data_IF_908185892282
#
_entry.id   IF_908185892282
#
_cell.length_a   1.000
_cell.length_b   1.000
_cell.length_c   1.000
_cell.angle_alpha   90.00
_cell.angle_beta   90.00
_cell.angle_gamma   90.00
#
_symmetry.space_group_name_H-M   'P 1'
#
loop_
_entity.id
_entity.type
_entity.pdbx_description
1 polymer ?
#
# COMPACT_ATOMS: atom_id res chain seq x y z
N UNK A 1 -14.36 -6.91 -3.89
CA UNK A 1 -13.19 -6.59 -3.36
C UNK A 1 -12.14 -5.14 -3.63
N UNK A 2 -11.69 -4.92 -2.22
CA UNK A 2 -10.79 -3.56 -2.77
C UNK A 2 -9.40 -3.88 -2.72
N UNK A 3 -8.72 -3.64 -3.43
CA UNK A 3 -7.03 -3.84 -3.62
C UNK A 3 -6.54 -2.67 -3.88
N UNK A 4 -5.12 -3.03 -3.48
CA UNK A 4 -4.30 -1.56 -3.95
C UNK A 4 -3.11 -1.82 -4.35
N UNK A 5 -3.17 -1.41 -5.42
CA UNK A 5 -1.61 -2.15 -6.47
C UNK A 5 -0.31 -1.21 -6.65
N UNK A 6 0.53 -1.61 -6.38
CA UNK A 6 1.88 -0.57 -7.18
C UNK A 6 2.15 -1.17 -7.77
N UNK A 7 2.08 -0.28 -9.15
CA UNK A 7 3.10 -1.26 -10.60
C UNK A 7 4.00 -0.12 -11.30
N UNK A 8 4.94 -0.52 -11.99
CA UNK A 8 6.07 0.43 -12.02
C UNK A 8 5.39 1.51 -13.52
N UNK A 9 4.75 1.16 -14.12
CA UNK A 9 4.31 2.26 -15.01
C UNK A 9 2.58 1.81 -15.10
N UNK A 10 1.89 2.66 -16.38
CA UNK A 10 0.03 2.35 -16.57
C UNK A 10 -0.12 1.20 -17.57
N UNK A 11 1.24 0.55 -18.39
CA UNK A 11 1.24 -0.30 -19.07
C UNK A 11 1.03 -2.02 -18.41
N UNK A 12 2.00 -1.92 -17.21
CA UNK A 12 1.85 -3.29 -15.90
C UNK A 12 0.38 -2.63 -15.46
N UNK A 13 0.00 -1.77 -15.42
CA UNK A 13 -1.61 -1.80 -15.04
C UNK A 13 -2.59 -2.43 -15.43
N UNK A 14 -2.36 -1.73 -17.19
CA UNK A 14 -3.28 -2.30 -17.98
C UNK A 14 -3.51 -4.10 -18.27
N UNK A 15 -1.95 -4.43 -18.09
CA UNK A 15 -1.95 -5.55 -17.80
C UNK A 15 -2.58 -6.37 -17.24
N UNK A 16 -2.36 -5.91 -15.77
CA UNK A 16 -2.72 -6.66 -14.55
C UNK A 16 -4.41 -6.55 -14.34
N UNK A 17 -4.97 -5.17 -14.27
CA UNK A 17 -6.56 -5.35 -14.64
C UNK A 17 -7.13 -5.97 -15.72
N UNK A 18 -6.77 -6.14 -17.21
CA UNK A 18 -7.41 -6.88 -18.09
C UNK A 18 -7.16 -7.97 -18.26
N UNK A 19 -5.83 -8.31 -18.28
CA UNK A 19 -5.11 -10.07 -18.35
C UNK A 19 -5.48 -11.14 -17.19
N UNK A 20 -4.34 -10.33 -16.50
CA UNK A 20 -4.52 -10.89 -14.44
C UNK A 20 -5.79 -11.02 -14.12
N UNK A 21 -6.43 -9.81 -13.75
CA UNK A 21 -7.29 -10.00 -12.60
C UNK A 21 -8.89 -10.23 -13.57
N UNK A 22 -8.74 -9.56 -14.66
CA UNK A 22 -10.10 -10.01 -15.53
C UNK A 22 -9.84 -11.50 -15.96
N UNK A 23 -8.84 -12.34 -15.90
CA UNK A 23 -9.10 -13.31 -16.22
C UNK A 23 -9.31 -14.45 -15.37
N UNK A 24 -9.32 -13.76 -13.61
CA UNK A 24 -10.01 -15.00 -12.40
C UNK A 24 -11.15 -15.15 -12.50
N UNK A 25 -11.70 -16.36 -12.37
CA UNK A 25 -12.55 -16.86 -12.14
C UNK A 25 -13.67 -16.41 -11.07
N UNK A 26 -14.37 -15.85 -11.62
CA UNK A 26 -15.86 -15.03 -10.37
C UNK A 26 -15.25 -13.71 -10.59
N UNK A 27 -14.22 -12.70 -11.21
CA UNK A 27 -14.11 -11.34 -11.65
C UNK A 27 -14.96 -11.28 -13.07
N UNK A 28 -16.06 -10.69 -12.59
CA UNK A 28 -17.70 -9.82 -13.79
C UNK A 28 -16.93 -8.78 -13.74
N UNK A 29 -16.49 -7.86 -12.62
CA UNK A 29 -15.98 -6.19 -13.19
C UNK A 29 -14.69 -5.92 -12.63
N UNK A 30 -14.43 -5.12 -12.80
CA UNK A 30 -13.33 -4.00 -12.16
C UNK A 30 -13.47 -2.99 -12.24
N UNK A 31 -13.62 -2.14 -11.48
CA UNK A 31 -13.08 -0.35 -11.33
C UNK A 31 -11.92 0.01 -11.09
N UNK A 32 -11.23 0.65 -11.72
CA UNK A 32 -9.53 1.13 -11.42
C UNK A 32 -9.37 2.92 -11.17
N UNK A 33 -8.96 3.32 -9.81
CA UNK A 33 -8.70 4.52 -9.88
C UNK A 33 -7.19 4.64 -9.37
N UNK A 34 -6.90 5.60 -10.34
CA UNK A 34 -5.37 5.51 -10.32
C UNK A 34 -5.17 6.48 -9.03
N UNK A 35 -4.16 6.30 -8.17
CA UNK A 35 -3.93 7.38 -7.24
C UNK A 35 -1.96 8.57 -7.86
N UNK A 36 -2.61 8.98 -7.69
CA UNK A 36 -1.36 10.08 -8.63
C UNK A 36 -0.77 10.86 -7.32
N UNK A 37 -1.42 10.98 -5.83
CA UNK A 37 -0.23 11.17 -4.75
C UNK A 37 -0.68 10.17 -3.41
N UNK A 38 0.28 9.71 -3.06
CA UNK A 38 -0.21 8.95 -1.48
C UNK A 38 0.64 10.19 -0.78
N UNK A 39 -0.37 10.85 0.05
CA UNK A 39 -0.49 11.61 1.22
C UNK A 39 -0.54 10.76 2.79
N UNK A 40 -0.53 9.68 2.87
CA UNK A 40 -0.64 9.11 4.05
C UNK A 40 -0.44 7.17 3.30
N UNK A 41 0.53 7.01 3.65
CA UNK A 41 0.85 5.22 4.41
C UNK A 41 0.67 4.80 5.21
N UNK A 42 0.20 3.78 5.65
CA UNK A 42 0.60 2.93 6.69
C UNK A 42 1.50 2.97 7.47
N UNK A 43 2.77 3.11 7.69
CA UNK A 43 4.48 3.20 8.38
C UNK A 43 4.13 4.43 8.92
N UNK A 44 3.21 5.43 8.82
CA UNK A 44 3.32 6.67 10.00
C UNK A 44 2.55 6.25 11.11
N UNK A 45 1.20 5.56 10.89
CA UNK A 45 0.71 5.13 11.97
C UNK A 45 0.92 4.68 13.48
N UNK A 46 0.37 5.27 14.52
CA UNK A 46 1.01 4.65 16.00
C UNK A 46 0.28 4.02 16.81
N UNK A 47 0.15 2.95 17.75
CA UNK A 47 -0.87 2.55 18.25
C UNK A 47 -1.55 3.17 19.68
N UNK A 48 -0.65 4.32 19.99
CA UNK A 48 -0.50 5.58 20.95
C UNK A 48 -0.76 4.64 22.69
N UNK A 49 0.09 3.57 22.75
CA UNK A 49 0.50 3.23 24.17
C UNK A 49 1.97 3.51 24.42
N UNK A 50 2.33 4.07 23.84
CA UNK A 50 3.55 4.59 24.21
C UNK A 50 3.72 6.20 25.29
N UNK A 51 4.10 6.40 26.59
CA UNK A 51 3.96 8.17 26.74
C UNK A 51 5.39 8.43 25.65
N UNK A 52 5.49 10.22 25.89
CA UNK A 52 6.01 10.68 25.40
C UNK A 52 7.48 10.49 25.83
N UNK A 53 7.63 10.42 26.80
CA UNK A 53 9.58 10.11 27.55
C UNK A 53 9.93 8.58 26.67
N UNK A 54 9.04 7.77 26.47
CA UNK A 54 8.80 6.33 26.09
C UNK A 54 9.09 6.75 24.91
N UNK A 55 8.30 7.73 23.87
CA UNK A 55 8.95 7.26 22.75
C UNK A 55 10.14 8.22 21.79
N UNK A 56 10.45 8.97 22.93
CA UNK A 56 11.54 10.31 23.08
C UNK A 56 12.56 9.41 22.69
N UNK A 57 12.85 8.29 24.18
CA UNK A 57 14.14 7.54 24.42
C UNK A 57 13.83 6.55 22.94
N UNK A 58 12.65 5.84 22.73
CA UNK A 58 12.71 5.56 21.09
C UNK A 58 13.46 6.04 19.66
N UNK A 59 13.00 7.53 19.60
CA UNK A 59 13.72 8.52 18.55
C UNK A 59 14.40 9.11 18.83
N UNK A 60 15.16 9.73 19.90
CA UNK A 60 16.11 10.22 20.38
C UNK A 60 17.32 9.82 19.14
N UNK A 61 17.66 8.80 18.35
CA UNK A 61 18.95 8.51 18.03
C UNK A 61 18.47 8.06 16.44
N UNK A 62 17.28 8.55 15.88
CA UNK A 62 16.72 8.24 14.52
C UNK A 62 17.37 9.90 13.62
N UNK A 63 18.32 8.91 13.17
CA UNK A 63 18.78 10.00 11.93
C UNK A 63 17.57 10.71 10.90
N UNK A 64 17.89 12.46 10.99
CA UNK A 64 17.03 12.75 10.13
C UNK A 64 16.71 12.41 8.85
N UNK A 65 15.40 11.93 8.58
CA UNK A 65 14.72 11.50 7.16
C UNK A 65 15.16 12.54 6.09
N UNK A 66 16.36 11.87 5.19
CA UNK A 66 16.58 12.98 4.06
C UNK A 66 17.58 12.75 2.87
N UNK A 67 18.02 11.05 3.26
CA UNK A 67 18.56 10.76 2.07
C UNK A 67 17.90 9.77 0.94
N UNK A 68 18.40 8.78 0.16
CA UNK A 68 18.29 8.38 -0.87
C UNK A 68 17.58 7.25 -0.57
N UNK A 69 15.89 7.79 -0.92
CA UNK A 69 15.11 6.88 -0.27
C UNK A 69 15.37 5.55 -2.11
N UNK A 70 15.84 5.10 -2.46
CA UNK A 70 15.48 4.34 -3.37
C UNK A 70 16.74 3.04 -3.27
N UNK A 71 15.59 2.10 -3.38
CA UNK A 71 16.07 0.43 -3.25
C UNK A 71 16.61 0.04 -4.42
N UNK A 72 18.41 -0.41 -4.01
CA UNK A 72 19.41 -0.40 -5.05
C UNK A 72 18.91 -2.22 -5.79
N UNK A 73 19.06 -2.65 -7.24
CA UNK A 73 18.89 -3.74 -7.25
C UNK A 73 19.67 -4.43 -6.45
N UNK A 74 21.25 -4.36 -5.93
CA UNK A 74 21.95 -5.41 -5.24
C UNK A 74 21.76 -5.51 -3.67
N UNK A 75 20.64 -4.87 -3.33
CA UNK A 75 19.76 -4.44 -1.89
C UNK A 75 18.61 -5.76 -2.12
N UNK A 76 18.17 -6.33 -3.13
CA UNK A 76 17.12 -6.31 -2.98
C UNK A 76 16.65 -8.59 -2.35
N UNK A 77 18.06 -8.98 -2.48
CA UNK A 77 18.42 -10.20 -1.83
C UNK A 77 17.97 -10.02 -0.20
N UNK A 78 18.90 -8.47 0.05
CA UNK A 78 18.93 -8.44 1.81
C UNK A 78 16.79 -8.05 2.50
N UNK A 79 16.67 -7.36 1.24
CA UNK A 79 15.31 -7.14 1.66
C UNK A 79 14.59 -8.30 1.30
N UNK A 80 14.89 -9.19 0.35
CA UNK A 80 13.83 -10.49 0.85
C UNK A 80 13.72 -11.13 1.67
N UNK A 81 14.95 -11.38 2.24
CA UNK A 81 15.12 -12.15 3.32
C UNK A 81 14.53 -11.24 4.75
N UNK A 82 14.44 -10.08 4.77
CA UNK A 82 13.90 -9.42 6.21
C UNK A 82 12.09 -9.36 5.53
N UNK A 83 11.82 -9.91 4.15
CA UNK A 83 10.25 -9.34 4.28
C UNK A 83 9.85 -11.26 5.23
N UNK A 84 10.50 -11.51 4.81
CA UNK A 84 9.94 -13.23 5.44
C UNK A 84 10.61 -13.21 6.99
N UNK A 85 11.06 -12.52 8.16
CA UNK A 85 11.90 -12.39 8.63
C UNK A 85 12.79 -11.07 8.96
N UNK A 86 12.66 -9.95 9.86
CA UNK A 86 13.56 -9.18 9.78
C UNK A 86 13.86 -8.90 11.07
N UNK A 87 14.39 -10.12 11.69
CA UNK A 87 14.43 -9.86 13.26
C UNK A 87 16.27 -11.10 13.09
N UNK A 88 16.43 -10.86 11.36
CA UNK A 88 17.31 -12.55 11.11
C UNK A 88 18.80 -11.23 11.77
N UNK A 89 19.82 -12.18 12.34
CA UNK A 89 21.05 -11.33 12.23
C UNK A 89 21.70 -10.91 11.09
N UNK A 90 22.56 -10.18 11.36
CA UNK A 90 23.55 -9.59 9.97
C UNK A 90 24.29 -10.91 9.90
N UNK A 91 24.93 -12.10 10.63
CA UNK A 91 25.83 -13.15 10.60
C UNK A 91 24.90 -14.11 9.10
N UNK A 92 23.34 -14.15 9.57
CA UNK A 92 22.76 -14.86 8.72
C UNK A 92 22.45 -14.16 7.20
N UNK A 93 22.29 -13.21 7.26
CA UNK A 93 22.00 -12.49 6.12
C UNK A 93 23.23 -12.59 5.26
N UNK A 94 24.79 -12.21 6.14
CA UNK A 94 25.88 -12.38 5.29
C UNK A 94 26.20 -14.03 4.79
N UNK A 95 25.54 -14.80 5.59
CA UNK A 95 25.96 -16.13 5.05
C UNK A 95 24.94 -16.55 3.56
N UNK A 96 23.47 -15.85 4.05
CA UNK A 96 22.24 -16.27 2.67
C UNK A 96 22.73 -15.43 1.53
N UNK A 97 23.40 -14.41 1.72
CA UNK A 97 24.16 -13.45 0.91
C UNK A 97 24.99 -13.70 0.04
N UNK A 98 26.07 -14.32 0.50
CA UNK A 98 27.40 -14.16 0.41
C UNK A 98 28.73 -13.14 0.24
N UNK A 99 27.81 -12.24 1.06
CA UNK A 99 28.35 -10.83 1.70
C UNK A 99 29.19 -10.90 3.18
N UNK A 100 30.21 -10.23 2.79
CA UNK A 100 30.56 -10.16 4.41
C UNK A 100 29.52 -9.05 5.28
N UNK A 101 29.54 -9.63 6.47
CA UNK A 101 29.23 -8.69 7.63
C UNK A 101 29.05 -7.48 7.71
N UNK A 102 30.34 -6.67 7.47
CA UNK A 102 30.66 -5.47 7.06
C UNK A 102 29.73 -4.62 6.01
N UNK A 103 29.88 -5.34 5.19
CA UNK A 103 29.15 -5.26 3.95
C UNK A 103 27.52 -5.15 4.08
N UNK A 104 27.20 -6.13 4.93
CA UNK A 104 25.53 -5.87 5.32
C UNK A 104 25.06 -4.61 5.78
N UNK A 105 26.13 -5.05 7.08
CA UNK A 105 25.13 -3.60 8.07
C UNK A 105 25.91 -2.58 7.21
N UNK A 106 26.59 -2.05 6.60
CA UNK A 106 26.58 -0.82 6.11
C UNK A 106 25.18 -0.81 4.42
N UNK A 107 25.52 -1.39 4.30
CA UNK A 107 23.74 -1.54 3.27
C UNK A 107 22.36 -1.20 4.01
N UNK A 108 22.17 -2.41 5.09
CA UNK A 108 21.29 -1.74 5.96
C UNK A 108 20.68 -0.24 6.85
N UNK A 109 22.08 -0.01 6.97
CA UNK A 109 22.41 1.57 7.50
C UNK A 109 21.92 2.51 6.44
N UNK A 110 22.44 2.52 5.56
CA UNK A 110 22.43 3.08 4.55
C UNK A 110 20.79 3.07 4.00
N UNK A 111 20.25 2.01 3.87
CA UNK A 111 18.85 1.88 3.50
C UNK A 111 17.71 2.48 5.04
N UNK A 112 18.25 2.30 5.78
CA UNK A 112 17.46 2.62 6.85
C UNK A 112 17.96 4.23 7.03
N UNK A 113 18.79 4.80 6.95
CA UNK A 113 19.45 6.42 7.07
C UNK A 113 18.20 6.86 5.93
N UNK A 114 18.33 6.46 4.58
CA UNK A 114 17.64 6.91 3.15
C UNK A 114 16.86 6.87 3.41
N UNK A 115 15.82 5.80 4.56
CA UNK A 115 14.17 5.13 4.63
C UNK A 115 13.95 4.67 3.27
N UNK A 116 14.69 3.89 2.85
CA UNK A 116 14.54 2.86 1.57
C UNK A 116 14.08 1.61 2.44
N UNK A 117 14.05 1.45 3.85
CA UNK A 117 14.05 0.41 4.67
C UNK A 117 13.60 0.58 5.81
N UNK A 118 12.36 0.08 5.99
CA UNK A 118 11.82 0.46 7.55
C UNK A 118 11.29 -0.45 8.61
N UNK A 119 11.35 -0.61 9.72
CA UNK A 119 11.00 -1.93 10.58
C UNK A 119 9.41 -1.39 11.26
N UNK A 120 8.74 -2.49 11.01
CA UNK A 120 7.44 -2.35 11.93
C UNK A 120 7.09 -3.21 12.62
N UNK A 121 6.38 -2.98 13.79
CA UNK A 121 5.44 -3.71 14.53
C UNK A 121 4.32 -3.46 14.22
N UNK A 122 2.91 -4.38 13.38
CA UNK A 122 1.74 -4.78 13.51
C UNK A 122 1.42 -5.53 14.50
N UNK A 123 -0.23 -4.75 15.21
CA UNK A 123 -0.81 -5.85 15.59
C UNK A 123 -2.13 -6.33 15.52
N UNK A 124 -2.12 -7.37 15.74
CA UNK A 124 -3.67 -7.74 15.25
C UNK A 124 -5.20 -6.34 15.55
N UNK A 125 -5.86 -6.47 14.68
CA UNK A 125 -7.15 -5.24 14.62
C UNK A 125 -7.95 -5.53 15.83
N UNK A 126 -8.22 -6.67 16.33
CA UNK A 126 -8.99 -7.40 17.30
C UNK A 126 -8.66 -7.08 18.00
N UNK A 127 -7.51 -6.91 18.84
CA UNK A 127 -6.92 -6.36 20.11
C UNK A 127 -6.22 -5.01 19.95
N UNK A 128 -6.49 -4.17 19.05
CA UNK A 128 -5.27 -2.85 19.14
C UNK A 128 -6.37 -1.91 19.24
N UNK A 129 -7.93 -1.90 19.97
CA UNK A 129 -8.18 -0.88 19.96
C UNK A 129 -9.09 -0.38 18.71
N UNK A 130 -9.10 -0.67 17.37
CA UNK A 130 -9.54 -0.10 16.56
C UNK A 130 -10.02 -1.37 15.06
N UNK A 131 -10.61 -2.12 15.19
CA UNK A 131 -11.03 -3.10 14.71
C UNK A 131 -11.37 -2.98 13.50
N UNK A 132 -12.64 -1.64 13.41
CA UNK A 132 -13.19 -1.32 12.03
C UNK A 132 -12.60 -0.87 10.67
N UNK A 133 -12.35 -1.22 9.47
CA UNK A 133 -11.59 -0.25 9.05
C UNK A 133 -12.40 0.25 7.42
N UNK A 134 -12.65 1.34 7.51
CA UNK A 134 -13.82 2.14 6.26
C UNK A 134 -12.70 2.84 5.58
N UNK A 135 -13.38 2.63 4.23
CA UNK A 135 -12.61 3.28 3.39
C UNK A 135 -13.53 4.65 2.64
N UNK A 136 -13.31 5.66 2.42
CA UNK A 136 -14.04 6.31 1.92
C UNK A 136 -13.50 7.69 0.80
N UNK A 137 -14.50 7.63 -0.52
CA UNK A 137 -14.41 8.06 -1.56
C UNK A 137 -15.34 9.52 -1.47
N UNK A 138 -14.00 11.08 -1.87
CA UNK A 138 -14.73 12.07 -1.70
C UNK A 138 -14.33 12.96 -2.58
N UNK A 139 -14.90 14.11 -2.74
CA UNK A 139 -14.73 14.79 -3.77
C UNK A 139 -14.43 16.26 -3.05
N UNK A 140 -13.47 17.28 -3.35
CA UNK A 140 -13.45 18.51 -3.05
C UNK A 140 -12.96 19.10 -4.16
N UNK A 141 -12.88 20.74 -4.10
CA UNK A 141 -12.47 21.65 -5.16
C UNK A 141 -10.96 21.20 -5.25
N UNK A 142 -10.68 20.99 -6.79
CA UNK A 142 -9.30 20.53 -7.62
C UNK A 142 -8.22 21.39 -6.50
N UNK A 143 -8.35 22.20 -6.92
CA UNK A 143 -7.09 23.43 -6.15
C UNK A 143 -6.97 23.25 -5.01
N UNK A 144 -7.82 22.29 -3.79
CA UNK A 144 -8.01 22.05 -2.53
C UNK A 144 -7.69 20.47 -2.16
N UNK A 145 -7.38 19.55 -2.96
CA UNK A 145 -7.12 18.41 -3.32
C UNK A 145 -5.88 18.14 -2.61
N UNK A 146 -4.82 18.40 -2.35
CA UNK A 146 -3.34 18.51 -2.29
C UNK A 146 -3.39 18.62 -0.07
N UNK A 147 -4.06 20.06 -0.01
CA UNK A 147 -4.19 20.86 0.97
C UNK A 147 -5.06 19.62 1.87
N UNK A 148 -6.09 19.31 2.12
CA UNK A 148 -7.43 18.26 2.00
C UNK A 148 -6.51 17.04 3.10
N UNK A 149 -6.01 16.48 1.49
CA UNK A 149 -5.21 14.92 1.48
C UNK A 149 -4.17 14.84 3.12
N UNK A 150 -3.26 16.73 2.53
CA UNK A 150 -2.41 16.37 3.76
C UNK A 150 -3.04 16.43 4.79
N UNK A 151 -4.20 17.45 4.97
CA UNK A 151 -4.71 17.52 6.48
C UNK A 151 -5.29 16.18 6.99
N UNK A 152 -6.24 15.38 5.94
CA UNK A 152 -6.74 14.13 6.32
C UNK A 152 -5.79 12.85 6.83
N UNK A 153 -4.65 12.98 6.61
CA UNK A 153 -3.37 12.47 6.23
C UNK A 153 -2.93 12.42 7.86
N UNK A 154 -3.01 13.59 8.08
CA UNK A 154 -2.60 13.86 9.48
C UNK A 154 -3.83 13.44 10.43
N UNK A 155 -4.88 12.87 10.08
CA UNK A 155 -5.82 12.71 11.42
C UNK A 155 -5.16 11.01 11.97
N UNK A 156 -5.77 11.14 13.11
CA UNK A 156 -5.20 10.01 13.69
C UNK A 156 -5.83 8.57 13.32
N UNK A 157 -7.35 8.68 13.16
CA UNK A 157 -7.75 7.32 12.22
C UNK A 157 -7.34 7.26 10.89
N UNK A 158 -6.97 8.19 10.11
CA UNK A 158 -6.07 7.90 8.71
C UNK A 158 -5.00 6.74 9.00
N UNK A 159 -5.39 5.87 7.75
CA UNK A 159 -4.22 5.01 7.82
C UNK A 159 -3.85 4.78 6.33
N UNK A 160 -4.65 5.64 5.69
CA UNK A 160 -4.09 5.34 4.28
C UNK A 160 -5.29 6.86 3.78
N UNK A 161 -4.10 7.77 2.92
CA UNK A 161 -4.92 8.67 1.99
C UNK A 161 -3.87 9.16 0.80
N UNK A 162 -4.47 9.04 -0.90
CA UNK A 162 -4.11 9.46 -1.70
C UNK A 162 -5.13 10.54 -2.28
N UNK A 163 -4.59 11.17 -3.28
CA UNK A 163 -5.05 11.93 -4.27
C UNK A 163 -5.74 10.85 -5.68
N UNK A 164 -7.03 11.30 -6.25
CA UNK A 164 -6.99 10.29 -7.29
C UNK A 164 -7.78 10.78 -8.47
N UNK A 165 -7.30 10.00 -9.59
CA UNK A 165 -7.08 11.20 -11.08
C UNK A 165 -8.95 10.97 -11.87
N UNK A 166 -9.71 10.20 -10.66
CA UNK A 166 -11.26 9.56 -11.21
C UNK A 166 -12.28 10.91 -10.65
N UNK A 167 -13.52 10.10 -10.71
CA UNK A 167 -14.70 10.87 -10.65
C UNK A 167 -14.44 11.29 -9.33
N UNK A 168 -13.77 10.69 -8.29
CA UNK A 168 -13.96 10.94 -6.61
C UNK A 168 -12.10 11.32 -6.75
N UNK A 169 -11.65 12.20 -6.27
CA UNK A 169 -10.50 12.83 -6.15
C UNK A 169 -9.37 13.13 -5.10
N UNK A 170 -10.31 12.34 -3.86
CA UNK A 170 -9.46 11.89 -2.36
C UNK A 170 -10.40 10.51 -2.28
N UNK A 171 -9.19 9.67 -2.07
CA UNK A 171 -9.26 8.03 -1.36
C UNK A 171 -8.95 8.42 0.32
N UNK A 172 -9.69 7.68 1.68
CA UNK A 172 -9.11 7.58 2.59
C UNK A 172 -9.40 6.19 3.31
N UNK A 173 -8.36 5.43 3.67
CA UNK A 173 -8.75 4.39 4.43
C UNK A 173 -8.56 5.00 6.26
N UNK A 174 -9.61 4.67 6.82
CA UNK A 174 -9.94 5.21 8.43
C UNK A 174 -9.87 3.86 9.36
N UNK A 175 -9.04 3.83 10.29
CA UNK A 175 -9.41 2.76 11.45
C UNK A 175 -10.47 3.30 12.69
N UNK A 176 -11.59 2.87 12.96
CA UNK A 176 -12.60 3.34 13.97
C UNK A 176 -12.38 2.06 14.73
N UNK A 177 -12.68 2.39 15.97
CA UNK A 177 -13.45 2.14 17.38
C UNK A 177 -14.62 0.68 17.39
N UNK A 178 -15.07 0.90 16.90
CA UNK A 178 -16.54 0.06 16.28
C UNK A 178 -17.40 0.86 14.90
N UNK A 179 -18.16 0.26 14.09
CA UNK A 179 -18.98 0.56 13.09
C UNK A 179 -19.98 1.64 13.44
N UNK A 180 -20.82 2.28 14.51
CA UNK A 180 -21.46 3.51 15.04
C UNK A 180 -20.73 3.92 14.76
N UNK A 181 -19.33 4.59 14.81
CA UNK A 181 -18.51 5.51 14.95
C UNK A 181 -18.69 6.34 13.54
N UNK A 182 -18.96 5.35 12.36
CA UNK A 182 -18.65 6.04 10.84
C UNK A 182 -19.14 7.41 10.99
N UNK A 183 -20.70 7.63 11.20
CA UNK A 183 -21.60 8.66 11.33
C UNK A 183 -21.09 9.99 11.57
N UNK A 184 -20.55 9.74 13.05
CA UNK A 184 -19.51 10.37 14.53
C UNK A 184 -18.70 11.00 13.42
N UNK A 185 -17.74 10.64 12.85
CA UNK A 185 -16.45 10.45 12.26
C UNK A 185 -16.60 11.80 10.58
N UNK A 186 -17.73 11.38 10.15
CA UNK A 186 -18.32 11.98 8.90
C UNK A 186 -18.69 13.09 9.12
N UNK A 187 -19.25 13.17 10.42
CA UNK A 187 -20.01 14.37 10.97
C UNK A 187 -18.68 15.56 11.26
N UNK A 188 -17.84 14.86 11.99
CA UNK A 188 -16.46 15.62 12.62
C UNK A 188 -15.80 16.03 11.04
N UNK A 189 -15.59 15.12 10.06
CA UNK A 189 -14.94 15.59 8.99
C UNK A 189 -15.68 16.53 7.93
N UNK A 190 -17.18 16.83 8.22
CA UNK A 190 -17.95 17.29 7.56
C UNK A 190 -17.50 19.17 7.94
N UNK A 191 -17.64 19.35 9.77
CA UNK A 191 -17.33 20.82 10.43
C UNK A 191 -16.00 20.75 9.65
N UNK A 192 -14.52 20.20 9.96
CA UNK A 192 -13.62 20.51 10.17
C UNK A 192 -12.96 20.80 8.34
N UNK A 193 -13.98 19.87 7.31
CA UNK A 193 -13.56 20.23 5.93
C UNK A 193 -15.23 20.17 5.10
N UNK A 194 -15.27 21.75 5.11
CA UNK A 194 -17.16 22.07 4.55
C UNK A 194 -16.67 22.27 3.06
N UNK A 195 -15.62 21.88 2.68
CA UNK A 195 -15.23 21.25 1.07
C UNK A 195 -15.31 20.16 0.78
N UNK A 196 -15.31 19.23 1.48
CA UNK A 196 -15.25 17.84 1.81
C UNK A 196 -16.27 17.27 1.77
N UNK A 197 -16.78 16.72 0.42
CA UNK A 197 -17.74 15.88 0.26
C UNK A 197 -17.05 14.32 0.08
N UNK A 198 -18.13 13.77 1.54
CA UNK A 198 -17.88 12.11 1.23
C UNK A 198 -18.82 11.46 0.41
N UNK A 199 -18.06 11.10 -0.93
CA UNK A 199 -19.69 10.65 -1.90
C UNK A 199 -19.58 9.43 -2.13
N UNK A 200 -19.00 8.34 -1.14
CA UNK A 200 -18.72 6.72 -1.29
C UNK A 200 -18.12 5.96 -0.01
N UNK A 201 -18.75 4.81 0.30
CA UNK A 201 -17.98 4.48 1.78
C UNK A 201 -18.18 2.98 1.71
N UNK A 202 -17.31 2.38 2.17
CA UNK A 202 -17.31 0.75 2.21
C UNK A 202 -16.63 0.33 3.91
N UNK A 203 -17.11 -0.44 4.41
CA UNK A 203 -16.27 -0.91 5.84
C UNK A 203 -16.11 -2.31 5.12
N UNK A 204 -14.77 -2.55 5.33
CA UNK A 204 -13.88 -3.82 5.50
C UNK A 204 -14.57 -4.84 6.24
N UNK A 205 -15.17 -5.74 5.63
CA UNK A 205 -15.14 -6.87 6.39
C UNK A 205 -14.35 -8.10 6.92
N UNK A 206 -13.13 -7.88 5.99
CA UNK A 206 -12.42 -8.66 6.31
C UNK A 206 -10.81 -8.06 5.27
N UNK A 207 -9.95 -7.72 6.41
CA UNK A 207 -8.51 -7.80 5.50
C UNK A 207 -7.87 -8.90 5.52
N UNK A 208 -8.09 -9.50 4.02
CA UNK A 208 -7.57 -10.62 4.06
C UNK A 208 -5.85 -10.68 3.74
N UNK A 209 -5.26 -9.28 3.33
CA UNK A 209 -4.02 -9.06 3.16
C UNK A 209 -3.35 -7.75 3.88
N UNK A 210 -2.66 -7.40 4.28
CA UNK A 210 -2.10 -6.27 4.86
C UNK A 210 -0.28 -5.91 4.36
N UNK A 211 -0.27 -5.46 3.12
CA UNK A 211 0.81 -5.43 2.99
C UNK A 211 1.52 -6.49 2.33
N UNK A 212 2.99 -7.54 2.81
CA UNK A 212 3.28 -8.23 2.40
C UNK A 212 2.62 -9.89 3.39
N UNK A 213 1.49 -9.82 4.46
CA UNK A 213 1.03 -10.47 5.05
C UNK A 213 -0.46 -10.82 4.70
N UNK A 214 -0.55 -12.48 5.00
CA UNK A 214 -2.27 -12.62 4.76
C UNK A 214 -2.42 -12.65 6.62
N UNK A 215 -3.83 -12.82 6.30
CA UNK A 215 -4.15 -12.37 7.96
C UNK A 215 -5.40 -13.24 8.03
N UNK A 216 -5.68 -13.80 8.92
CA UNK A 216 -7.16 -14.52 9.54
C UNK A 216 -8.16 -13.70 9.66
N UNK A 217 -9.87 -13.96 9.64
CA UNK A 217 -11.04 -12.86 9.98
C UNK A 217 -10.48 -12.14 11.06
N UNK A 218 -9.55 -12.97 12.27
CA UNK A 218 -9.22 -11.88 13.44
C UNK A 218 -8.21 -10.46 13.35
N UNK A 219 -7.43 -10.93 12.25
CA UNK A 219 -6.81 -10.22 11.88
C UNK A 219 -5.29 -10.41 12.29
N UNK A 220 -5.25 -11.90 12.38
CA UNK A 220 -3.77 -12.55 13.08
C UNK A 220 -3.34 -13.19 11.52
N UNK A 221 -1.59 -12.81 11.91
CA UNK A 221 -0.98 -13.27 10.72
C UNK A 221 -1.02 -14.56 10.42
N UNK A 222 -1.36 -15.04 8.98
CA UNK A 222 -1.45 -16.49 8.81
C UNK A 222 0.58 -16.63 8.16
N UNK A 223 0.57 -16.16 7.11
CA UNK A 223 1.86 -16.18 6.69
C UNK A 223 2.48 -14.67 5.53
N UNK A 224 3.49 -14.89 5.28
CA UNK A 224 4.06 -13.72 4.66
C UNK A 224 3.86 -13.98 3.01
N UNK A 225 3.33 -12.81 2.53
CA UNK A 225 3.11 -12.72 0.64
C UNK A 225 3.55 -11.71 0.41
N UNK A 226 5.50 -12.03 -0.66
CA UNK A 226 5.63 -11.60 -0.51
C UNK A 226 5.12 -9.65 -1.65
N UNK A 227 5.41 -9.00 -1.61
CA UNK A 227 4.92 -7.65 -2.38
C UNK A 227 6.15 -7.14 -3.08
N UNK A 228 7.12 -7.68 -3.68
CA UNK A 228 8.21 -7.19 -4.99
C UNK A 228 7.53 -7.58 -6.09
N UNK A 229 8.75 -6.66 -6.74
CA UNK A 229 8.12 -6.77 -8.33
C UNK A 229 7.36 -7.74 -9.14
N UNK A 230 6.48 -7.74 -9.53
CA UNK A 230 5.78 -8.61 -10.02
C UNK A 230 6.46 -9.13 -11.44
N UNK A 231 6.98 -10.21 -11.66
CA UNK A 231 7.06 -10.82 -13.02
C UNK A 231 5.95 -11.73 -13.08
N UNK A 232 5.68 -11.19 -14.15
CA UNK A 232 3.99 -12.10 -15.25
C UNK A 232 4.34 -12.43 -16.01
N UNK A 233 5.29 -12.76 -16.78
CA UNK A 233 5.18 -13.49 -18.06
C UNK A 233 4.12 -14.09 -18.96
N UNK A 234 3.23 -14.53 -18.34
CA UNK A 234 2.26 -15.11 -19.14
C UNK A 234 1.47 -13.80 -19.69
N UNK A 235 1.28 -12.69 -18.52
CA UNK A 235 0.13 -12.05 -19.46
C UNK A 235 1.20 -10.84 -20.08
N UNK A 236 2.35 -10.75 -20.48
CA UNK A 236 3.29 -10.17 -21.20
C UNK A 236 3.03 -10.85 -22.31
N UNK A 237 3.24 -12.13 -22.62
CA UNK A 237 3.12 -12.87 -23.62
C UNK A 237 1.19 -12.85 -24.08
N UNK A 238 0.55 -12.88 -23.62
CA UNK A 238 -0.91 -12.46 -24.08
C UNK A 238 -0.77 -11.16 -24.39
N UNK A 239 -0.73 -10.53 -23.50
CA UNK A 239 -0.46 -8.47 -24.49
C UNK A 239 -0.06 -8.67 -25.86
N UNK A 240 1.00 -9.24 -25.72
CA UNK A 240 2.06 -9.60 -27.07
C UNK A 240 1.73 -9.75 -28.45
N UNK A 241 0.61 -11.28 -27.86
CA UNK A 241 -0.18 -11.61 -29.02
C UNK A 241 -1.13 -10.91 -29.24
N UNK A 242 -1.44 -10.28 -28.36
CA UNK A 242 -2.89 -9.09 -28.46
C UNK A 242 -2.64 -7.96 -29.49
N UNK A 243 -1.36 -7.48 -29.07
CA UNK A 243 -1.00 -6.56 -30.07
C UNK A 243 -0.04 -6.95 -31.76
N UNK A 244 -0.05 -7.89 -31.82
CA UNK A 244 0.22 -8.57 -32.82
C UNK A 244 -0.85 -9.07 -33.63
N UNK A 245 -2.22 -9.41 -33.37
CA UNK A 245 -3.37 -9.50 -33.58
C UNK A 245 -3.92 -7.84 -34.31
N UNK A 246 -3.64 -7.29 -33.28
CA UNK A 246 -4.13 -5.42 -33.45
C UNK A 246 -3.21 -4.95 -34.69
N UNK A 247 -2.01 -5.26 -35.15
CA UNK A 247 -0.84 -4.81 -35.77
C UNK A 247 -1.68 -5.35 -37.31
N UNK A 248 -2.26 -6.82 -37.53
CA UNK A 248 -2.35 -7.36 -38.54
C UNK A 248 -4.01 -7.19 -39.24
N UNK A 249 -4.57 -6.48 -38.41
CA UNK A 249 -6.05 -6.62 -38.41
C UNK A 249 -6.46 -7.75 -38.30
N UNK A 250 -8.13 -7.37 -38.00
CA UNK A 250 -8.69 -8.95 -38.48
C UNK A 250 -8.57 -9.35 -39.72
N UNK A 251 -8.72 -11.10 -39.52
CA UNK A 251 -8.66 -11.62 -40.73
C UNK A 251 -9.31 -11.49 -42.00
N UNK A 252 -8.90 -11.76 -42.82
CA UNK A 252 -9.59 -11.38 -43.95
C UNK A 252 -11.04 -12.09 -44.30
N UNK A 253 -12.28 -12.14 -43.86
CA UNK A 253 -12.91 -12.69 -44.37
C UNK A 253 -13.44 -13.21 -45.79
N UNK A 254 -12.81 -14.06 -46.36
CA UNK A 254 -12.86 -14.77 -47.62
C UNK A 254 -14.50 -14.75 -47.83
N UNK A 255 -15.19 -13.86 -48.55
CA UNK A 255 -16.73 -14.26 -48.91
C UNK A 255 -16.13 -15.66 -49.70
N UNK A 256 -17.52 -16.50 -49.95
CA UNK A 256 -17.23 -17.32 -50.68
C UNK A 256 -17.92 -17.14 -52.25
#
# INVERSE_FOLDING_TARGET
MIATVVLRDNAELARYVGLRLGGLDGVTATRTQLATALHAEGSRWRLDRLGEEQRDLLLGDRPPGGGDRALRREDEALVRLLVKDCRQPVARLAEHTGLSPTTVRRRLARMERGGALMYRCEVARSVSGWPVTVYLWATTPPDEVARVAGQLAGLRETRMCASLSGSHNVLFAVWLRSVDRVQAFETALRRRFPQLAVTDRAVALWQLKLAGQLLDPDGRRLRTVPFWTWDDPGTESELDALVARLRTGPPRTVAP
#
